data_IF_612672381293
#
_entry.id   IF_612672381293
#
_cell.length_a   1.000
_cell.length_b   1.000
_cell.length_c   1.000
_cell.angle_alpha   90.00
_cell.angle_beta   90.00
_cell.angle_gamma   90.00
#
_symmetry.space_group_name_H-M   'P 1'
#
loop_
_entity.id
_entity.type
_entity.pdbx_description
1 polymer ?
#
# COMPACT_ATOMS: atom_id res chain seq x y z
N UNK A 1 8.31 -17.34 -0.84
CA UNK A 1 7.43 -16.82 -1.84
C UNK A 1 6.89 -15.61 -1.22
N UNK A 2 6.80 -14.02 -1.83
CA UNK A 2 6.38 -13.22 -1.40
C UNK A 2 4.64 -13.12 -0.75
N UNK A 3 4.61 -13.40 0.10
CA UNK A 3 3.09 -13.22 0.57
C UNK A 3 2.29 -11.77 0.93
N UNK A 4 2.86 -10.62 0.28
CA UNK A 4 2.24 -9.72 0.10
C UNK A 4 2.46 -8.74 -1.11
N UNK A 5 1.72 -8.24 -1.78
CA UNK A 5 1.23 -7.64 -3.00
C UNK A 5 1.28 -6.41 -3.06
N UNK A 6 2.00 -5.40 -3.12
CA UNK A 6 1.69 -3.80 -3.73
C UNK A 6 1.22 -3.30 -4.73
N UNK A 7 -0.09 -2.55 -5.17
CA UNK A 7 -0.66 -2.35 -6.62
C UNK A 7 -0.77 -0.74 -6.39
N UNK A 8 -0.44 -0.19 -7.67
CA UNK A 8 -0.73 1.43 -7.57
C UNK A 8 -2.04 0.67 -8.63
N UNK A 9 -3.10 1.31 -8.24
CA UNK A 9 -4.63 1.54 -9.11
C UNK A 9 -4.47 3.14 -9.18
N UNK A 10 -3.61 3.59 -9.42
CA UNK A 10 -3.98 5.79 -9.76
C UNK A 10 -3.31 5.76 -11.34
N UNK A 11 -3.82 6.91 -11.57
CA UNK A 11 -3.23 7.52 -13.23
C UNK A 11 -2.22 7.90 -12.95
N UNK A 12 -1.21 7.71 -11.77
CA UNK A 12 0.10 8.61 -11.98
C UNK A 12 1.17 7.69 -10.92
N UNK A 13 2.32 7.73 -11.56
CA UNK A 13 2.93 6.92 -10.43
C UNK A 13 3.35 7.54 -8.91
N UNK A 14 3.14 6.57 -7.88
CA UNK A 14 3.51 6.54 -6.60
C UNK A 14 4.86 6.28 -6.21
N UNK A 15 5.33 6.46 -5.45
CA UNK A 15 6.43 6.19 -4.36
C UNK A 15 5.99 5.90 -3.08
N UNK A 16 5.90 4.66 -2.50
CA UNK A 16 5.44 4.35 -0.80
C UNK A 16 6.66 3.46 -0.35
N UNK A 17 6.22 3.72 1.06
CA UNK A 17 7.21 3.60 1.90
C UNK A 17 6.29 2.75 3.02
N UNK A 18 6.40 1.36 3.48
CA UNK A 18 6.10 0.91 4.43
C UNK A 18 6.64 0.60 5.99
N UNK A 19 6.08 1.17 7.19
CA UNK A 19 6.66 0.97 7.98
C UNK A 19 8.13 1.68 8.09
N UNK A 20 8.18 2.72 7.59
CA UNK A 20 9.51 3.97 7.50
C UNK A 20 10.76 2.63 6.87
N UNK A 21 10.32 2.10 5.81
CA UNK A 21 11.28 1.58 4.77
C UNK A 21 11.75 2.47 3.65
N UNK A 22 12.63 1.64 2.88
CA UNK A 22 12.74 2.53 1.28
C UNK A 22 11.95 2.37 0.73
N UNK A 23 11.58 3.66 -0.13
CA UNK A 23 10.57 3.75 -0.72
C UNK A 23 10.42 3.21 -2.01
N UNK A 24 9.42 2.36 -2.42
CA UNK A 24 9.08 1.54 -3.76
C UNK A 24 8.44 2.51 -4.97
N UNK A 25 8.96 3.00 -5.66
CA UNK A 25 8.07 3.84 -6.76
C UNK A 25 7.40 2.40 -7.31
N UNK A 26 6.24 2.88 -8.19
CA UNK A 26 4.88 2.53 -8.67
C UNK A 26 4.40 2.74 -9.95
N UNK A 27 4.69 2.01 -11.22
CA UNK A 27 4.16 2.62 -12.36
C UNK A 27 2.97 3.07 -12.34
N UNK A 28 1.88 4.36 -13.05
CA UNK A 28 0.45 4.06 -13.18
C UNK A 28 -0.11 2.74 -13.24
N UNK A 29 -1.49 2.35 -13.15
CA UNK A 29 -2.22 1.74 -14.29
C UNK A 29 -2.45 1.97 -15.22
N UNK A 30 -2.43 0.78 -16.08
CA UNK A 30 -2.79 1.04 -17.59
C UNK A 30 -3.76 2.21 -17.77
N UNK A 31 -3.41 2.86 -18.74
CA UNK A 31 -4.24 3.82 -18.50
C UNK A 31 -5.36 3.27 -19.89
N UNK A 32 -5.66 1.96 -20.28
CA UNK A 32 -6.52 1.83 -21.06
C UNK A 32 -7.53 0.54 -20.40
N UNK A 33 -6.83 -0.44 -20.09
CA UNK A 33 -7.27 -1.46 -19.39
C UNK A 33 -7.44 -1.20 -17.83
N UNK A 34 -7.04 0.09 -17.42
CA UNK A 34 -6.73 -0.16 -15.94
C UNK A 34 -6.83 -0.95 -14.91
N UNK A 35 -5.71 -2.00 -15.46
CA UNK A 35 -4.84 -3.04 -14.55
C UNK A 35 -3.66 -2.25 -13.91
N UNK A 36 -3.42 -2.33 -12.92
CA UNK A 36 -2.67 -2.09 -11.65
C UNK A 36 -1.44 -2.37 -11.85
N UNK A 37 -0.37 -1.76 -11.74
CA UNK A 37 1.08 -1.60 -11.70
C UNK A 37 1.26 -2.24 -10.52
N UNK A 38 2.62 -3.05 -10.45
CA UNK A 38 3.16 -3.51 -8.94
C UNK A 38 4.98 -2.80 -9.18
N UNK A 39 5.30 -2.71 -8.09
CA UNK A 39 6.58 -2.12 -8.01
C UNK A 39 8.00 -3.48 -8.44
N UNK A 40 8.97 -2.98 -8.48
CA UNK A 40 9.72 -4.03 -9.28
C UNK A 40 10.02 -5.12 -8.15
N UNK A 41 10.01 -4.52 -7.04
CA UNK A 41 10.07 -5.38 -5.20
C UNK A 41 8.84 -5.42 -4.62
N UNK A 42 8.44 -6.63 -4.56
CA UNK A 42 7.20 -6.87 -3.43
C UNK A 42 7.53 -6.48 -2.05
N UNK A 43 6.81 -5.83 -1.12
CA UNK A 43 7.31 -6.02 0.38
C UNK A 43 7.05 -7.60 0.99
N UNK A 44 7.63 -7.22 2.00
CA UNK A 44 7.65 -8.96 2.48
C UNK A 44 6.48 -8.93 3.41
N UNK A 45 5.64 -9.66 4.10
CA UNK A 45 4.86 -10.35 4.75
C UNK A 45 5.44 -10.72 5.99
N UNK A 46 5.26 -10.49 7.19
CA UNK A 46 6.06 -11.23 8.57
C UNK A 46 4.69 -11.89 9.33
N UNK A 47 4.81 -12.81 9.87
CA UNK A 47 3.44 -13.26 10.90
C UNK A 47 3.57 -12.91 11.98
N UNK A 48 4.00 -11.71 12.37
CA UNK A 48 3.83 -11.25 14.31
C UNK A 48 3.14 -9.65 13.79
N UNK A 49 3.18 -9.36 15.10
CA UNK A 49 2.67 -8.13 15.63
C UNK A 49 4.14 -6.95 15.23
N UNK A 50 5.28 -7.19 15.13
CA UNK A 50 6.62 -6.49 15.30
C UNK A 50 7.33 -6.86 14.06
N UNK A 51 6.92 -5.93 13.15
CA UNK A 51 7.61 -6.13 11.63
C UNK A 51 8.58 -5.25 11.85
N UNK A 52 9.65 -5.21 10.98
CA UNK A 52 10.37 -4.26 10.59
C UNK A 52 10.26 -3.12 9.83
N UNK A 53 10.92 -2.23 9.04
CA UNK A 53 10.91 -1.37 8.42
C UNK A 53 10.96 -1.90 6.81
N UNK A 54 10.02 -1.33 6.20
CA UNK A 54 9.87 -1.82 4.66
C UNK A 54 8.96 -3.40 4.73
N UNK A 55 8.53 -3.92 5.64
CA UNK A 55 7.95 -5.22 6.21
C UNK A 55 6.69 -4.90 6.20
N UNK A 56 5.02 -5.53 6.24
CA UNK A 56 4.25 -5.52 6.57
C UNK A 56 3.98 -7.04 7.71
N UNK A 57 3.19 -6.39 8.91
CA UNK A 57 3.40 -7.50 9.70
C UNK A 57 1.09 -7.29 10.15
N UNK A 58 1.22 -7.93 11.45
CA UNK A 58 -0.12 -8.64 11.96
C UNK A 58 -0.14 -6.81 12.47
N UNK A 59 -1.95 -6.49 12.97
CA UNK A 59 -1.99 -5.16 13.47
C UNK A 59 -1.59 -4.37 12.81
N UNK A 60 -1.16 -2.94 13.38
CA UNK A 60 -1.26 -1.62 12.67
C UNK A 60 0.25 -1.59 11.60
N UNK A 61 0.08 -1.04 10.44
CA UNK A 61 0.99 -0.48 9.80
C UNK A 61 0.99 0.76 9.25
N UNK A 62 2.30 1.64 8.85
CA UNK A 62 2.12 2.65 8.58
C UNK A 62 2.32 2.82 7.12
N UNK A 63 1.45 3.43 6.11
CA UNK A 63 1.80 3.54 5.02
C UNK A 63 2.37 5.16 4.58
N UNK A 64 3.22 5.10 4.19
CA UNK A 64 3.03 6.79 3.66
C UNK A 64 3.15 6.92 2.02
N UNK A 65 2.91 7.70 1.64
CA UNK A 65 2.83 7.64 0.15
C UNK A 65 2.97 8.84 -0.61
N UNK A 66 3.23 9.51 -1.75
CA UNK A 66 3.25 10.69 -2.57
C UNK A 66 2.96 10.41 -3.82
N UNK A 67 2.79 11.25 -4.92
CA UNK A 67 2.71 10.96 -6.19
C UNK A 67 4.31 11.19 -6.65
N UNK A 68 4.67 10.96 -7.66
CA UNK A 68 6.34 11.12 -8.27
C UNK A 68 6.59 12.82 -8.63
N UNK A 69 5.51 13.32 -8.95
CA UNK A 69 5.31 14.33 -9.37
C UNK A 69 4.85 15.36 -8.22
N UNK A 70 4.35 15.57 -7.10
CA UNK A 70 5.02 16.57 -6.43
C UNK A 70 5.94 16.32 -5.14
N UNK A 71 6.46 15.06 -5.05
CA UNK A 71 7.45 14.39 -4.13
C UNK A 71 7.29 14.65 -2.78
N UNK A 72 7.54 13.88 -1.75
CA UNK A 72 7.66 13.56 -0.35
C UNK A 72 7.19 14.88 0.64
N UNK A 73 7.49 16.08 -0.05
CA UNK A 73 6.90 17.40 0.79
C UNK A 73 5.62 17.50 0.81
N UNK A 74 4.46 16.72 -0.17
CA UNK A 74 2.79 16.20 -0.18
C UNK A 74 2.60 14.75 -0.19
N UNK A 75 3.59 14.41 1.19
CA UNK A 75 3.45 12.93 1.22
C UNK A 75 2.09 12.77 2.46
N UNK A 76 1.28 11.81 2.34
CA UNK A 76 0.51 11.23 3.15
C UNK A 76 0.71 9.86 3.94
N UNK A 77 0.34 9.70 5.22
CA UNK A 77 0.37 8.94 6.07
C UNK A 77 -1.00 8.02 6.26
N UNK A 78 -1.29 6.90 6.18
CA UNK A 78 -2.54 6.22 6.60
C UNK A 78 -1.65 5.03 7.59
N UNK A 79 -3.11 4.04 8.22
CA UNK A 79 -2.72 3.25 9.07
C UNK A 79 -3.41 1.84 8.56
N UNK A 80 -2.50 1.00 8.41
CA UNK A 80 -3.24 -0.46 7.85
C UNK A 80 -2.86 -1.22 8.35
N UNK A 81 -4.47 -1.87 9.05
CA UNK A 81 -4.62 -2.80 10.17
C UNK A 81 -5.29 -4.17 9.59
N UNK A 82 -4.36 -5.12 9.92
CA UNK A 82 -4.02 -6.11 9.46
C UNK A 82 -4.46 -7.19 11.01
N UNK A 83 -5.57 -7.89 10.67
CA UNK A 83 -6.23 -8.49 11.74
C UNK A 83 -5.22 -9.15 12.51
N UNK A 84 -5.40 -9.38 13.72
CA UNK A 84 -4.27 -10.50 14.26
C UNK A 84 -4.93 -11.82 14.29
N UNK A 85 -6.22 -12.41 14.53
CA UNK A 85 -6.85 -13.54 14.47
C UNK A 85 -7.00 -14.37 13.53
N UNK A 86 -6.37 -13.53 11.89
CA UNK A 86 -6.75 -14.38 10.48
C UNK A 86 -5.52 -15.02 9.38
N UNK A 87 -5.40 -15.80 9.62
CA UNK A 87 -4.47 -16.79 8.83
C UNK A 87 -4.32 -16.01 7.11
N UNK A 88 -2.96 -14.70 7.11
CA UNK A 88 -2.88 -14.36 5.74
C UNK A 88 -2.45 -14.80 4.82
N UNK A 89 -2.89 -15.33 3.63
CA UNK A 89 -1.89 -16.46 2.99
C UNK A 89 -1.71 -15.73 1.76
N UNK A 90 -2.80 -14.79 1.61
CA UNK A 90 -1.57 -13.53 0.45
C UNK A 90 -2.17 -11.99 0.64
N UNK A 91 -1.82 -11.67 1.44
CA UNK A 91 -2.06 -9.60 1.33
C UNK A 91 -1.81 -8.82 -0.16
N UNK A 92 -3.31 -8.70 -0.48
CA UNK A 92 -3.00 -7.35 -1.60
C UNK A 92 -3.29 -6.14 -1.00
N UNK A 93 -2.62 -5.15 -1.29
CA UNK A 93 -2.81 -3.77 -1.14
C UNK A 93 -2.40 -3.27 -2.21
N UNK A 94 -4.11 -2.67 -2.41
CA UNK A 94 -4.46 -1.41 -3.86
C UNK A 94 -4.10 0.08 -2.73
N UNK A 95 -3.53 0.54 -3.57
CA UNK A 95 -3.58 2.10 -3.43
C UNK A 95 -4.24 3.19 -4.76
N UNK A 96 -5.17 3.77 -4.32
CA UNK A 96 -5.45 5.34 -4.75
C UNK A 96 -5.83 5.85 -4.71
N UNK A 97 -4.69 7.46 -5.34
CA UNK A 97 -3.86 8.27 -5.41
C UNK A 97 -5.03 9.16 -6.46
N UNK A 98 -5.61 10.38 -5.99
CA UNK A 98 -6.12 11.49 -6.71
C UNK A 98 -5.30 12.95 -6.46
N UNK A 99 -4.88 13.26 -4.83
CA UNK A 99 -4.13 14.21 -4.81
C UNK A 99 -3.90 14.35 -3.11
N UNK A 100 -3.17 15.28 -2.75
CA UNK A 100 -3.43 14.80 -1.38
C UNK A 100 -3.91 15.09 -0.09
N UNK A 101 -5.01 15.08 -0.41
CA UNK A 101 -5.94 15.28 0.19
C UNK A 101 -6.93 14.03 0.05
N UNK A 102 -6.97 13.29 -1.13
CA UNK A 102 -7.52 12.34 -1.42
C UNK A 102 -6.77 10.77 -1.80
N UNK A 103 -6.56 10.20 -0.75
CA UNK A 103 -6.69 9.10 -0.71
C UNK A 103 -7.25 7.88 -0.46
N UNK A 104 -6.87 6.82 -0.93
CA UNK A 104 -7.78 5.08 -0.62
C UNK A 104 -6.55 4.37 -0.89
N UNK A 105 -7.47 3.31 -0.60
CA UNK A 105 -6.77 2.15 -0.65
C UNK A 105 -7.65 1.06 -0.06
N UNK A 106 -7.51 -0.21 -0.50
CA UNK A 106 -8.04 -1.71 0.16
C UNK A 106 -6.96 -2.93 0.19
N UNK A 107 -7.26 -2.86 1.20
CA UNK A 107 -6.14 -4.27 1.62
C UNK A 107 -6.97 -5.72 1.54
N UNK A 108 -6.69 -6.97 0.84
CA UNK A 108 -7.49 -8.02 1.01
C UNK A 108 -6.50 -9.39 1.17
N UNK A 109 -7.17 -10.19 1.94
CA UNK A 109 -6.52 -11.89 1.52
C UNK A 109 -7.26 -12.22 1.35
N UNK A 110 -5.65 -13.23 0.33
CA UNK A 110 -6.57 -14.25 -0.76
C UNK A 110 -7.88 -13.74 -1.62
N UNK A 111 -8.23 -12.25 -1.88
CA UNK A 111 -9.23 -11.57 -2.98
C UNK A 111 -10.52 -11.33 -1.51
N UNK A 112 -10.31 -11.57 -0.35
CA UNK A 112 -11.44 -10.83 0.44
C UNK A 112 -11.31 -10.12 1.08
N UNK A 113 -12.13 -8.98 0.90
CA UNK A 113 -11.82 -7.47 1.60
C UNK A 113 -10.91 -7.90 3.33
N UNK A 114 -9.96 -7.14 4.01
CA UNK A 114 -9.92 -6.70 5.32
C UNK A 114 -10.03 -5.63 5.95
N UNK A 115 -9.76 -4.46 4.71
CA UNK A 115 -10.02 -3.29 5.30
C UNK A 115 -9.83 -2.50 3.93
N UNK A 116 -11.22 -1.38 3.89
CA UNK A 116 -11.13 -0.35 2.80
C UNK A 116 -11.19 0.86 3.68
N UNK A 117 -10.14 1.61 3.22
CA UNK A 117 -10.36 3.18 3.63
C UNK A 117 -10.04 4.14 2.69
N UNK A 118 -10.36 5.07 2.94
CA UNK A 118 -10.78 6.71 2.46
C UNK A 118 -9.98 7.59 3.14
N UNK A 119 -8.63 7.86 3.35
CA UNK A 119 -7.97 8.89 3.87
C UNK A 119 -8.14 10.53 3.54
N UNK A 120 -8.97 11.06 4.02
CA UNK A 120 -8.88 12.49 3.56
C UNK A 120 -8.54 13.66 4.37
N UNK A 121 -7.33 13.69 3.93
CA UNK A 121 -6.80 15.31 4.89
C UNK A 121 -7.20 16.61 5.00
N UNK A 122 -7.50 17.04 5.83
CA UNK A 122 -7.84 18.38 5.80
C UNK A 122 -6.48 19.63 5.78
#
# INVERSE_FOLDING_TARGET
>A
MPNAYLFNASGVSISVSINNGAFLSVSPADSTSWVPSTPAAQPTFVNNTNPGNGQLGLGPNTITLYPSTSGPASSVNFTLNIPTEVTVSSLQLYLFWKDAKNVAFAALNGGQFIQVDSAAFS
#
